data_IF_548776114198
#
_entry.id   IF_548776114198
#
_cell.length_a   1.000
_cell.length_b   1.000
_cell.length_c   1.000
_cell.angle_alpha   90.00
_cell.angle_beta   90.00
_cell.angle_gamma   90.00
#
_symmetry.space_group_name_H-M   'P 1'
#
loop_
_entity.id
_entity.type
_entity.pdbx_description
1 polymer ?
#
# COMPACT_ATOMS: atom_id res chain seq x y z
N UNK A 1 -30.26 14.24 -23.13
CA UNK A 1 -28.99 13.36 -23.06
C UNK A 1 -27.76 14.59 -23.00
N UNK A 2 -27.78 14.85 -21.75
CA UNK A 2 -26.79 15.81 -21.11
C UNK A 2 -24.94 15.57 -21.84
N UNK A 3 -24.93 16.37 -22.75
CA UNK A 3 -23.38 16.87 -22.83
C UNK A 3 -22.23 17.19 -21.88
N UNK A 4 -21.97 16.02 -21.48
CA UNK A 4 -21.17 15.95 -20.25
C UNK A 4 -19.90 16.32 -21.37
N UNK A 5 -19.31 17.45 -21.10
CA UNK A 5 -18.34 17.86 -22.23
C UNK A 5 -16.91 16.95 -21.17
N UNK A 6 -16.74 16.64 -22.48
CA UNK A 6 -15.32 15.36 -22.04
C UNK A 6 -14.34 16.49 -21.62
N UNK A 7 -13.31 16.44 -20.66
CA UNK A 7 -12.33 16.78 -20.11
C UNK A 7 -10.80 17.02 -20.76
N UNK A 8 -10.08 17.62 -21.33
CA UNK A 8 -8.61 17.55 -21.61
C UNK A 8 -8.28 16.67 -21.14
N UNK A 9 -6.83 15.97 -21.75
CA UNK A 9 -5.88 15.01 -21.07
C UNK A 9 -5.13 15.50 -20.18
N UNK A 10 -4.58 16.76 -20.06
CA UNK A 10 -4.05 18.12 -18.93
C UNK A 10 -5.12 18.47 -18.35
N UNK A 11 -6.34 18.23 -17.85
CA UNK A 11 -7.59 18.24 -16.76
C UNK A 11 -7.37 16.89 -16.24
N UNK A 12 -7.31 16.27 -17.03
CA UNK A 12 -7.40 14.56 -16.47
C UNK A 12 -6.34 14.38 -15.23
N UNK A 13 -4.74 14.46 -15.92
CA UNK A 13 -3.53 14.59 -15.33
C UNK A 13 -3.70 15.48 -14.68
N UNK A 14 -4.15 16.59 -14.28
CA UNK A 14 -4.21 17.43 -13.12
C UNK A 14 -4.58 16.95 -11.74
N UNK A 15 -5.57 16.19 -11.97
CA UNK A 15 -7.11 15.42 -10.98
C UNK A 15 -6.24 14.58 -10.50
N UNK A 16 -5.49 13.92 -10.80
CA UNK A 16 -4.64 12.72 -10.44
C UNK A 16 -3.23 12.99 -9.69
N UNK A 17 -2.43 14.07 -10.23
CA UNK A 17 -1.18 14.74 -10.16
C UNK A 17 -0.54 14.46 -8.67
N UNK A 18 -1.43 15.12 -7.60
CA UNK A 18 -1.11 15.06 -6.62
C UNK A 18 -1.11 13.43 -6.12
N UNK A 19 -1.71 12.60 -6.18
CA UNK A 19 -1.83 11.14 -6.02
C UNK A 19 -0.21 10.40 -6.11
N UNK A 20 0.29 11.21 -7.32
CA UNK A 20 1.79 10.68 -7.30
C UNK A 20 2.58 11.49 -6.27
N UNK A 21 2.77 12.37 -5.29
CA UNK A 21 3.01 12.78 -4.06
C UNK A 21 2.57 11.68 -2.93
N UNK A 22 1.27 11.65 -2.67
CA UNK A 22 1.08 10.65 -1.82
C UNK A 22 1.84 9.14 -1.57
N UNK A 23 1.87 8.78 -3.44
CA UNK A 23 2.72 7.65 -3.57
C UNK A 23 3.85 7.67 -2.92
N UNK A 24 4.75 8.36 -3.36
CA UNK A 24 5.98 8.67 -3.08
C UNK A 24 6.12 8.44 -1.20
N UNK A 25 5.50 9.34 -0.58
CA UNK A 25 5.51 8.75 0.69
C UNK A 25 4.84 7.15 1.24
N UNK A 26 3.85 6.75 0.67
CA UNK A 26 3.21 5.83 1.28
C UNK A 26 4.80 4.55 0.60
N UNK A 27 5.25 4.68 -0.59
CA UNK A 27 6.73 4.23 -1.03
C UNK A 27 7.89 4.14 -0.28
N UNK A 28 8.11 5.34 0.23
CA UNK A 28 9.27 5.49 1.75
C UNK A 28 8.66 5.15 2.52
N UNK A 29 7.79 5.16 3.34
CA UNK A 29 6.82 4.38 4.01
C UNK A 29 7.35 2.74 4.18
N UNK A 30 6.53 1.94 3.06
CA UNK A 30 6.46 1.06 3.16
C UNK A 30 7.47 0.14 2.49
N UNK A 31 8.97 0.50 2.26
CA UNK A 31 10.25 0.28 2.28
C UNK A 31 10.88 0.31 3.50
N UNK A 32 11.09 1.59 3.89
CA UNK A 32 11.71 1.99 5.45
C UNK A 32 11.23 1.74 6.84
N UNK A 33 9.82 1.83 7.13
CA UNK A 33 9.26 1.14 8.47
C UNK A 33 10.05 0.13 8.63
N UNK A 34 10.63 -0.93 8.42
CA UNK A 34 11.36 -1.71 9.17
C UNK A 34 12.92 -1.47 9.19
N UNK A 35 12.93 -1.17 8.59
CA UNK A 35 14.73 -0.16 8.35
C UNK A 35 15.03 0.34 9.55
N UNK A 36 13.57 1.65 9.69
CA UNK A 36 14.05 2.78 10.82
C UNK A 36 13.73 1.63 12.40
N UNK A 37 12.55 1.14 12.27
CA UNK A 37 12.56 0.22 13.81
C UNK A 37 14.00 -0.28 14.00
N UNK A 38 14.16 -1.27 12.99
CA UNK A 38 15.19 -2.21 13.86
C UNK A 38 16.12 -0.96 13.88
N UNK A 39 16.84 -0.20 13.61
CA UNK A 39 18.09 1.05 13.64
C UNK A 39 17.60 1.74 14.93
N UNK A 40 16.21 1.90 15.30
CA UNK A 40 15.87 2.81 16.51
C UNK A 40 15.96 1.45 17.82
N UNK A 41 16.91 0.42 17.42
CA UNK A 41 16.64 -1.03 17.99
C UNK A 41 15.49 -1.88 18.62
N UNK A 42 14.62 -1.81 17.70
CA UNK A 42 13.81 -3.12 17.96
C UNK A 42 13.98 -4.57 17.58
N UNK A 43 13.64 -5.33 17.87
CA UNK A 43 14.07 -6.36 17.36
C UNK A 43 13.52 -7.19 16.39
N UNK A 44 14.39 -8.17 15.77
CA UNK A 44 13.33 -9.20 14.80
C UNK A 44 12.09 -9.65 15.12
N UNK A 45 11.60 -10.14 16.09
CA UNK A 45 9.74 -10.76 16.62
C UNK A 45 8.98 -9.04 16.42
N UNK A 46 9.58 -7.88 16.95
CA UNK A 46 8.87 -6.67 17.11
C UNK A 46 8.74 -5.98 16.14
N UNK A 47 9.08 -6.46 14.82
CA UNK A 47 9.55 -5.77 13.52
C UNK A 47 7.83 -5.87 13.01
N UNK A 48 6.97 -7.23 13.20
CA UNK A 48 5.87 -7.48 12.56
C UNK A 48 4.57 -6.94 13.37
N UNK A 49 5.01 -6.20 14.61
CA UNK A 49 3.70 -5.48 15.56
C UNK A 49 4.02 -4.18 14.92
N UNK A 50 4.95 -3.34 14.47
CA UNK A 50 4.45 -2.29 13.74
C UNK A 50 3.85 -1.80 12.70
N UNK A 51 3.69 -3.04 11.70
CA UNK A 51 3.02 -3.11 10.86
C UNK A 51 1.49 -3.66 10.83
N UNK A 52 1.39 -3.45 12.12
CA UNK A 52 -0.32 -3.44 12.85
C UNK A 52 -1.34 -2.22 12.60
N UNK A 53 -0.32 -1.36 11.91
CA UNK A 53 -0.84 0.60 12.46
C UNK A 53 -1.13 0.47 10.93
N UNK A 54 -0.47 0.29 9.57
CA UNK A 54 -0.85 0.51 8.08
C UNK A 54 -2.45 0.39 8.16
N UNK A 55 -2.52 -1.35 8.31
CA UNK A 55 -3.77 -1.93 7.88
C UNK A 55 -4.81 -1.45 8.66
N UNK A 56 -4.79 -1.44 9.73
CA UNK A 56 -5.55 -0.81 10.87
C UNK A 56 -6.10 0.53 10.85
N UNK A 57 -5.11 1.31 10.37
CA UNK A 57 -5.34 3.27 10.06
C UNK A 57 -6.43 2.94 8.87
N UNK A 58 -5.80 2.44 7.78
CA UNK A 58 -6.47 2.01 6.51
C UNK A 58 -8.25 1.37 6.55
N UNK A 59 -8.16 0.96 7.43
CA UNK A 59 -10.05 0.10 7.90
C UNK A 59 -10.42 1.19 8.48
N UNK A 60 -10.08 2.24 9.49
CA UNK A 60 -10.50 3.10 9.91
C UNK A 60 -10.79 4.13 9.15
N UNK A 61 -9.90 4.90 8.84
CA UNK A 61 -9.85 6.13 8.33
C UNK A 61 -10.52 6.35 6.95
N UNK A 62 -10.23 5.49 5.83
CA UNK A 62 -10.52 5.67 4.65
C UNK A 62 -12.05 5.71 4.81
N UNK A 63 -13.18 4.57 5.45
CA UNK A 63 -14.68 4.67 5.20
C UNK A 63 -15.11 5.98 6.19
N UNK A 64 -14.53 6.41 7.12
CA UNK A 64 -14.57 7.91 8.44
C UNK A 64 -14.54 8.78 6.78
N UNK A 65 -13.43 9.15 6.48
CA UNK A 65 -13.46 10.29 5.36
C UNK A 65 -14.32 9.89 3.97
N UNK A 66 -14.65 8.73 3.92
CA UNK A 66 -15.36 8.90 2.27
C UNK A 66 -17.05 9.36 2.73
N UNK A 67 -17.53 8.91 3.88
CA UNK A 67 -18.72 9.76 4.55
C UNK A 67 -18.87 10.59 4.80
N UNK A 68 -17.82 11.07 5.62
CA UNK A 68 -17.72 12.78 6.03
C UNK A 68 -17.13 13.57 4.56
N UNK A 69 -16.08 13.37 3.76
CA UNK A 69 -16.00 14.30 2.72
C UNK A 69 -17.20 14.07 1.24
N UNK A 70 -18.33 13.42 1.54
CA UNK A 70 -19.20 12.98 0.98
C UNK A 70 -20.73 14.12 1.11
N UNK A 71 -21.16 14.24 2.45
CA UNK A 71 -21.16 15.15 3.09
C UNK A 71 -20.64 17.15 2.97
N UNK A 72 -19.45 17.14 2.73
CA UNK A 72 -18.56 18.47 3.16
C UNK A 72 -19.20 19.19 1.63
N UNK A 73 -19.42 20.18 1.87
CA UNK A 73 -19.56 21.16 0.56
C UNK A 73 -18.69 22.87 1.64
N UNK A 74 -17.83 22.98 0.91
CA UNK A 74 -17.30 24.21 1.56
C UNK A 74 -16.68 25.31 -0.06
N UNK A 75 -16.31 26.11 0.70
CA UNK A 75 -16.06 27.25 -0.21
C UNK A 75 -14.61 26.42 -0.87
N UNK A 76 -13.63 25.92 -0.77
CA UNK A 76 -12.75 25.27 -1.29
C UNK A 76 -12.61 23.75 -1.82
N UNK A 77 -14.32 23.65 -1.60
CA UNK A 77 -15.17 22.47 -2.82
C UNK A 77 -15.05 21.38 -1.58
N UNK A 78 -15.54 19.82 -2.04
CA UNK A 78 -15.74 18.47 -1.70
C UNK A 78 -14.63 17.71 -0.88
N UNK A 79 -13.71 17.54 -1.58
CA UNK A 79 -12.85 16.54 -1.68
C UNK A 79 -11.49 17.35 -1.13
N UNK A 80 -10.80 18.50 -1.91
CA UNK A 80 -9.81 19.50 -1.45
C UNK A 80 -9.76 19.75 0.00
N UNK A 81 -10.59 20.48 0.87
CA UNK A 81 -9.84 20.23 2.30
C UNK A 81 -9.28 19.05 3.09
N UNK A 82 -9.67 17.58 2.10
CA UNK A 82 -9.34 16.80 3.01
C UNK A 82 -8.15 16.37 2.60
N UNK A 83 -7.59 16.38 1.26
CA UNK A 83 -6.55 16.43 0.63
C UNK A 83 -4.93 17.15 1.26
N UNK A 84 -5.73 18.71 1.34
CA UNK A 84 -4.96 19.49 1.75
C UNK A 84 -4.52 19.25 3.45
N UNK A 85 -5.51 18.86 4.37
CA UNK A 85 -5.28 18.50 5.66
C UNK A 85 -4.71 17.45 5.59
N UNK A 86 -5.11 16.12 5.11
CA UNK A 86 -3.88 14.82 5.05
C UNK A 86 -2.60 15.00 4.51
N UNK A 87 -2.25 15.92 3.60
CA UNK A 87 -0.89 15.97 2.99
C UNK A 87 -0.02 17.31 4.12
N UNK A 88 -1.02 17.78 4.84
CA UNK A 88 0.06 19.12 5.89
C UNK A 88 0.50 18.24 6.83
N UNK A 89 -0.51 17.27 7.68
CA UNK A 89 -0.31 16.40 8.68
C UNK A 89 0.89 15.45 7.99
N UNK A 90 0.95 14.55 7.12
CA UNK A 90 1.86 13.56 6.87
C UNK A 90 2.82 14.37 6.45
N UNK A 91 3.31 15.72 5.90
CA UNK A 91 4.68 16.25 5.86
C UNK A 91 4.86 16.85 7.10
N UNK A 92 4.55 16.68 7.73
CA UNK A 92 5.14 17.60 9.59
C UNK A 92 5.68 15.37 9.90
N UNK A 93 4.53 14.86 9.89
CA UNK A 93 5.28 13.17 10.72
C UNK A 93 6.33 12.26 9.97
N UNK A 94 6.08 13.18 8.28
CA UNK A 94 7.75 12.18 7.45
C UNK A 94 8.81 13.20 7.71
N UNK A 95 8.65 14.47 8.32
CA UNK A 95 10.13 14.56 9.12
C UNK A 95 10.15 14.62 10.57
N UNK A 96 9.38 14.08 11.00
CA UNK A 96 9.44 13.43 12.59
C UNK A 96 9.36 11.90 12.67
N UNK A 97 9.15 10.96 11.88
CA UNK A 97 9.37 9.82 11.58
C UNK A 97 11.00 9.36 11.59
N UNK A 98 12.01 9.95 10.35
CA UNK A 98 13.03 9.19 11.14
C UNK A 98 13.99 9.96 11.58
N UNK A 99 13.72 11.31 12.59
CA UNK A 99 14.02 12.11 13.46
C UNK A 99 13.96 11.55 14.82
N UNK A 100 13.22 10.34 15.08
CA UNK A 100 12.90 9.61 16.06
C UNK A 100 14.30 9.02 16.80
N UNK A 101 14.97 8.47 16.27
CA UNK A 101 16.26 8.45 17.30
C UNK A 101 17.43 9.94 17.82
N UNK A 102 17.03 11.12 17.25
CA UNK A 102 17.93 12.19 17.79
C UNK A 102 16.67 12.62 19.08
N UNK A 103 16.00 12.53 18.81
CA UNK A 103 15.20 12.87 20.72
C UNK A 103 15.90 12.33 21.90
N UNK A 104 16.43 13.00 22.56
CA UNK A 104 16.71 12.56 23.88
C UNK A 104 15.72 12.28 24.78
N UNK A 105 15.65 10.47 24.51
CA UNK A 105 14.50 10.35 25.67
C UNK A 105 14.73 9.14 26.80
N UNK A 106 14.28 9.07 27.91
CA UNK A 106 15.04 8.30 28.91
C UNK A 106 14.86 7.13 28.67
N UNK A 107 15.61 6.34 29.13
CA UNK A 107 15.86 4.69 28.57
C UNK A 107 15.42 3.95 29.28
N UNK A 108 14.20 4.26 29.69
CA UNK A 108 12.87 3.29 30.23
C UNK A 108 12.13 2.77 28.87
N UNK A 109 12.40 0.90 29.18
CA UNK A 109 11.49 0.20 28.49
C UNK A 109 10.25 0.61 29.07
N UNK A 110 8.96 0.53 28.32
CA UNK A 110 7.46 0.58 28.47
C UNK A 110 7.49 -0.07 27.47
N UNK A 111 6.71 -1.60 28.04
CA UNK A 111 5.49 -2.72 27.41
C UNK A 111 6.51 -3.15 26.35
N UNK A 112 8.67 -3.50 26.75
CA UNK A 112 9.45 -3.80 25.68
C UNK A 112 10.20 -2.93 24.54
N UNK A 113 9.47 -1.89 24.63
CA UNK A 113 9.71 -0.36 23.36
C UNK A 113 10.73 0.72 24.03
N UNK A 114 11.70 1.04 23.54
CA UNK A 114 12.47 2.36 24.26
C UNK A 114 11.22 3.48 23.84
N UNK A 115 11.59 4.85 24.32
CA UNK A 115 11.15 5.85 24.11
C UNK A 115 10.79 6.37 22.74
N UNK A 116 11.91 6.30 21.64
CA UNK A 116 12.49 6.39 20.93
C UNK A 116 11.38 5.55 19.43
N UNK A 117 11.62 4.17 19.98
CA UNK A 117 9.85 3.35 19.26
C UNK A 117 8.68 3.64 19.42
N UNK A 118 8.41 4.49 20.62
CA UNK A 118 7.24 4.57 20.81
C UNK A 118 7.06 6.00 20.21
N UNK A 119 7.93 6.95 19.90
CA UNK A 119 7.55 8.27 19.43
C UNK A 119 7.44 7.99 17.72
N UNK A 120 8.41 6.83 17.56
CA UNK A 120 8.32 6.07 15.76
C UNK A 120 6.79 5.82 15.87
N UNK A 121 6.23 4.98 16.75
CA UNK A 121 4.87 4.17 16.94
C UNK A 121 4.23 5.55 16.59
N UNK A 122 3.83 6.28 17.06
CA UNK A 122 2.72 7.16 17.09
C UNK A 122 2.89 8.24 16.04
N UNK A 123 4.17 8.20 15.78
CA UNK A 123 4.43 8.89 14.60
C UNK A 123 3.40 8.29 13.05
N UNK A 124 4.23 6.52 13.18
CA UNK A 124 4.07 5.84 11.91
C UNK A 124 2.11 6.18 11.81
N UNK A 125 1.97 5.79 13.24
CA UNK A 125 0.23 5.75 13.15
C UNK A 125 -0.25 7.48 12.75
N UNK A 126 0.10 8.46 13.04
CA UNK A 126 -0.35 9.81 12.39
C UNK A 126 -0.26 9.96 10.83
N UNK A 127 0.85 9.20 10.87
CA UNK A 127 1.12 9.11 9.16
C UNK A 127 0.27 8.16 8.00
N UNK A 128 -0.19 7.07 8.54
CA UNK A 128 -0.90 6.58 7.68
C UNK A 128 -2.12 6.88 7.83
N UNK A 129 -2.71 7.65 8.83
CA UNK A 129 -3.86 8.47 8.99
C UNK A 129 -3.86 9.48 7.90
N UNK A 130 -2.89 10.39 8.01
CA UNK A 130 -2.98 11.42 7.17
C UNK A 130 -2.71 11.14 5.54
N UNK A 131 -1.95 9.93 5.14
CA UNK A 131 -1.60 9.40 3.97
C UNK A 131 -3.22 8.80 3.37
N UNK A 132 -3.88 8.15 4.55
CA UNK A 132 -5.59 8.09 3.74
C UNK A 132 -6.02 8.73 4.22
N UNK A 133 -6.58 10.01 4.53
CA UNK A 133 -7.16 11.25 4.35
C UNK A 133 -6.89 11.71 3.13
N UNK A 134 -5.24 11.52 2.69
CA UNK A 134 -5.18 12.26 1.35
C UNK A 134 -5.46 11.32 0.31
N UNK A 135 -5.47 10.04 0.34
CA UNK A 135 -5.73 9.10 -0.61
C UNK A 135 -7.03 8.91 -1.03
N UNK A 136 -7.87 8.75 -0.37
CA UNK A 136 -9.55 8.59 -0.35
C UNK A 136 -9.93 9.80 -0.99
N UNK A 137 -9.81 11.10 -0.94
CA UNK A 137 -10.18 11.86 -1.93
C UNK A 137 -9.73 11.73 -3.44
N UNK A 138 -8.39 11.46 -3.40
CA UNK A 138 -8.20 11.45 -5.03
C UNK A 138 -8.81 9.66 -6.15
N UNK A 139 -8.85 9.06 -5.06
CA UNK A 139 -10.52 8.01 -5.69
C UNK A 139 -11.37 8.58 -5.72
N UNK A 140 -11.89 8.96 -5.17
CA UNK A 140 -13.64 9.73 -5.36
C UNK A 140 -13.59 10.76 -6.96
N UNK A 141 -12.40 11.52 -6.72
CA UNK A 141 -12.38 12.58 -7.73
C UNK A 141 -12.75 12.24 -9.15
N UNK A 142 -12.25 11.36 -9.27
CA UNK A 142 -12.29 10.72 -10.42
C UNK A 142 -14.06 10.12 -11.24
N UNK A 143 -14.32 9.77 -9.75
CA UNK A 143 -15.59 9.30 -9.89
C UNK A 143 -16.98 10.41 -10.18
N UNK A 144 -16.22 12.27 -9.49
CA UNK A 144 -16.89 12.86 -9.29
C UNK A 144 -17.30 13.63 -10.19
N UNK A 145 -16.07 13.60 -11.33
CA UNK A 145 -15.96 14.72 -11.67
C UNK A 145 -15.62 14.18 -13.25
N UNK A 146 -15.69 13.32 -13.63
CA UNK A 146 -14.50 12.23 -15.19
C UNK A 146 -16.77 11.63 -15.53
N UNK A 147 -16.62 12.00 -16.75
CA UNK A 147 -17.70 11.25 -17.12
C UNK A 147 -17.65 9.76 -17.66
N UNK A 148 -18.71 8.71 -17.71
CA UNK A 148 -18.31 7.23 -17.80
C UNK A 148 -17.74 6.83 -19.36
N UNK A 149 -17.76 7.50 -20.53
CA UNK A 149 -16.17 7.38 -21.66
C UNK A 149 -15.25 7.63 -21.13
N UNK A 150 -14.26 8.90 -20.70
CA UNK A 150 -13.34 9.05 -20.22
C UNK A 150 -12.60 8.25 -18.60
N UNK A 151 -13.87 7.83 -17.85
CA UNK A 151 -13.31 7.07 -16.62
C UNK A 151 -12.13 5.73 -16.54
N UNK A 152 -12.38 5.60 -17.97
CA UNK A 152 -11.03 4.22 -18.61
C UNK A 152 -9.76 4.79 -18.14
N UNK A 153 -9.42 6.09 -18.88
CA UNK A 153 -8.57 7.14 -19.54
C UNK A 153 -7.69 7.62 -18.31
N UNK A 154 -8.79 8.13 -17.41
CA UNK A 154 -8.57 9.01 -15.75
C UNK A 154 -8.22 7.98 -15.21
N UNK A 155 -8.27 7.11 -14.49
CA UNK A 155 -7.96 6.10 -14.13
C UNK A 155 -6.61 4.64 -14.27
N UNK A 156 -6.51 4.85 -14.98
CA UNK A 156 -5.10 5.01 -16.14
C UNK A 156 -4.00 5.80 -15.70
N UNK A 157 -4.31 6.82 -15.90
CA UNK A 157 -3.31 8.11 -15.76
C UNK A 157 -3.21 8.48 -14.29
N UNK A 158 -3.95 7.90 -13.11
CA UNK A 158 -4.03 7.70 -11.97
C UNK A 158 -3.74 6.75 -11.51
N UNK A 159 -3.44 5.45 -11.91
CA UNK A 159 -2.71 4.25 -12.00
C UNK A 159 -1.35 4.44 -12.26
N UNK A 160 -1.21 5.03 -13.48
CA UNK A 160 0.08 5.60 -13.84
C UNK A 160 1.43 6.49 -13.13
N UNK A 161 0.90 7.09 -12.57
CA UNK A 161 1.17 8.25 -11.12
C UNK A 161 0.88 7.94 -10.48
N UNK A 162 0.66 7.25 -10.04
CA UNK A 162 0.59 5.78 -8.72
C UNK A 162 1.54 5.29 -8.71
N UNK A 163 2.26 4.78 -9.71
CA UNK A 163 3.09 3.85 -9.80
C UNK A 163 4.68 3.97 -9.86
N UNK A 164 4.70 5.75 -10.61
CA UNK A 164 5.49 6.67 -10.92
C UNK A 164 6.15 7.07 -9.47
N UNK A 165 5.09 7.30 -8.59
CA UNK A 165 5.43 7.98 -7.54
C UNK A 165 6.43 7.13 -6.15
N UNK A 166 5.80 5.96 -6.36
CA UNK A 166 6.09 4.24 -5.80
C UNK A 166 7.56 3.92 -6.29
N UNK A 167 7.56 3.92 -7.46
CA UNK A 167 8.70 4.05 -8.09
C UNK A 167 10.02 4.90 -7.61
N UNK A 168 10.01 6.47 -7.64
CA UNK A 168 10.48 7.64 -7.19
C UNK A 168 10.51 7.11 -5.70
N UNK A 169 9.43 7.27 -4.78
CA UNK A 169 10.27 6.57 -3.83
C UNK A 169 10.70 5.89 -3.08
N UNK A 170 10.61 4.62 -3.76
CA UNK A 170 11.44 3.35 -3.52
C UNK A 170 12.77 3.58 -3.69
N UNK A 171 13.25 4.56 -4.76
CA UNK A 171 14.65 4.79 -5.33
C UNK A 171 15.65 5.54 -4.56
N UNK A 172 14.76 6.69 -3.64
CA UNK A 172 15.58 8.39 -3.02
C UNK A 172 16.60 7.70 -2.36
N UNK A 173 16.57 6.68 -1.00
CA UNK A 173 17.33 6.51 -0.34
C UNK A 173 18.72 6.08 -0.75
N UNK A 174 18.76 4.80 -1.99
CA UNK A 174 20.03 4.81 -2.49
C UNK A 174 20.72 6.26 -3.79
N UNK A 175 19.66 6.72 -4.39
CA UNK A 175 20.04 8.05 -5.05
C UNK A 175 21.09 9.03 -4.25
N UNK A 176 19.94 9.28 -2.75
CA UNK A 176 20.83 10.06 -2.23
C UNK A 176 22.28 9.38 -1.77
N UNK A 177 22.48 7.95 -1.69
CA UNK A 177 23.92 7.25 -1.22
C UNK A 177 24.78 7.80 -2.48
N UNK A 178 24.17 8.04 -3.44
CA UNK A 178 24.73 7.92 -5.02
C UNK A 178 25.82 9.28 -4.96
N UNK A 179 24.57 10.04 -4.29
CA UNK A 179 25.12 11.34 -4.79
C UNK A 179 25.84 12.05 -3.21
N UNK A 180 26.55 11.27 -2.74
CA UNK A 180 27.27 11.09 -1.39
C UNK A 180 26.69 11.34 -0.11
N UNK A 181 25.81 11.66 0.02
CA UNK A 181 24.99 11.70 1.64
C UNK A 181 25.15 9.96 2.22
N UNK A 182 25.41 10.12 3.61
CA UNK A 182 25.51 9.54 4.38
C UNK A 182 24.38 7.75 4.47
N UNK A 183 24.85 6.98 4.50
CA UNK A 183 23.99 5.55 4.89
C UNK A 183 24.32 4.80 5.90
N UNK A 184 24.60 5.44 6.34
CA UNK A 184 25.42 4.90 7.79
C UNK A 184 25.35 6.61 9.01
N UNK A 185 25.06 5.60 10.58
CA UNK A 185 24.65 6.38 11.47
C UNK A 185 24.92 5.65 12.70
N UNK A 186 25.67 6.91 13.99
CA UNK A 186 25.52 6.48 15.07
C UNK A 186 24.16 5.61 15.38
N UNK A 187 24.41 4.37 16.32
CA UNK A 187 23.92 3.45 16.95
C UNK A 187 22.34 4.29 17.24
N UNK A 188 21.27 3.80 17.25
CA UNK A 188 19.44 4.32 17.15
C UNK A 188 19.53 5.51 17.06
N UNK A 189 20.21 6.02 15.57
CA UNK A 189 20.18 7.22 14.71
C UNK A 189 19.77 6.86 13.10
N UNK A 190 18.78 6.79 12.90
CA UNK A 190 18.56 6.70 11.17
C UNK A 190 19.51 7.42 10.33
N UNK A 191 20.11 6.67 9.54
CA UNK A 191 21.19 7.13 8.27
C UNK A 191 20.38 8.69 7.49
N UNK A 192 21.18 9.49 7.49
CA UNK A 192 21.16 10.93 7.21
C UNK A 192 20.36 10.55 5.22
N UNK A 193 20.86 9.23 4.30
CA UNK A 193 20.38 9.30 3.26
C UNK A 193 18.63 8.77 3.15
N UNK A 194 18.05 8.26 4.38
CA UNK A 194 17.12 7.92 4.53
C UNK A 194 15.99 9.19 4.86
N UNK A 195 16.72 9.95 5.96
CA UNK A 195 16.15 11.22 6.17
C UNK A 195 16.01 11.93 5.18
N UNK A 196 16.90 12.62 4.42
CA UNK A 196 16.55 13.13 3.19
C UNK A 196 15.81 12.33 2.39
N UNK A 197 15.38 11.51 2.06
CA UNK A 197 14.45 10.62 1.24
C UNK A 197 12.90 11.31 1.52
N UNK A 198 12.72 11.47 3.14
CA UNK A 198 11.35 11.44 3.75
C UNK A 198 11.69 13.12 3.48
N UNK A 199 12.43 14.04 3.75
CA UNK A 199 12.40 15.39 3.60
C UNK A 199 12.05 15.68 2.11
N UNK A 200 12.82 15.16 1.25
CA UNK A 200 12.09 15.29 -0.40
C UNK A 200 10.73 14.75 -0.66
N UNK A 201 10.81 13.82 -0.32
CA UNK A 201 9.32 13.30 -0.23
C UNK A 201 8.34 13.78 -0.14
N UNK A 202 8.68 14.69 1.83
CA UNK A 202 7.49 15.44 1.88
C UNK A 202 7.75 16.83 0.75
N UNK A 203 8.19 17.41 0.87
CA UNK A 203 8.56 18.43 -0.05
C UNK A 203 7.93 18.13 -1.55
N UNK A 204 8.04 17.24 -1.99
CA UNK A 204 7.11 16.67 -3.66
C UNK A 204 5.56 16.06 -3.06
N UNK A 205 4.99 15.64 -2.01
CA UNK A 205 4.00 15.61 -1.51
C UNK A 205 3.02 16.88 -1.80
N UNK A 206 3.61 18.16 -1.19
CA UNK A 206 3.09 19.23 -0.80
C UNK A 206 2.91 19.65 -2.20
N UNK A 207 4.19 19.83 -2.60
CA UNK A 207 3.73 20.23 -4.34
C UNK A 207 2.76 20.22 -5.05
N UNK A 208 2.90 18.41 -4.85
CA UNK A 208 2.22 18.18 -5.89
C UNK A 208 0.63 17.86 -5.20
N UNK A 209 0.00 17.55 -4.18
CA UNK A 209 -0.94 18.23 -3.50
C UNK A 209 -1.76 19.85 -3.82
N UNK A 210 -0.58 20.43 -3.70
CA UNK A 210 -1.14 22.14 -3.79
C UNK A 210 -0.68 22.36 -5.43
N UNK A 211 -0.34 21.72 -6.18
CA UNK A 211 -0.48 21.76 -7.81
C UNK A 211 -2.18 21.31 -7.93
N UNK A 212 -2.52 19.89 -7.85
CA UNK A 212 -3.99 19.18 -7.41
C UNK A 212 -4.76 20.42 -7.21
N UNK A 213 -4.58 20.86 -5.78
CA UNK A 213 -5.41 22.20 -5.06
C UNK A 213 -5.50 23.15 -6.01
N UNK A 214 -4.65 23.96 -6.50
CA UNK A 214 -5.22 25.30 -7.64
C UNK A 214 -5.21 24.95 -8.72
N UNK A 215 -4.95 23.37 -9.37
CA UNK A 215 -5.25 23.45 -11.32
C UNK A 215 -6.80 22.97 -10.91
N UNK A 216 -7.10 22.30 -10.05
CA UNK A 216 -8.72 21.56 -9.81
C UNK A 216 -9.48 22.51 -9.52
N UNK A 217 -10.56 22.11 -10.14
CA UNK A 217 -11.63 23.38 -9.54
C UNK A 217 -12.81 21.93 -9.20
N UNK A 218 -13.20 21.73 -8.36
CA UNK A 218 -14.28 20.77 -8.12
C UNK A 218 -15.85 21.28 -8.29
N UNK A 219 -16.67 20.29 -8.84
CA UNK A 219 -17.79 20.54 -8.94
C UNK A 219 -18.67 21.18 -8.03
N UNK A 220 -19.69 22.26 -7.92
CA UNK A 220 -20.36 23.03 -6.69
C UNK A 220 -21.49 22.10 -6.62
N UNK A 221 -22.38 21.69 -5.59
CA UNK A 221 -23.43 21.10 -4.83
C UNK A 221 -24.75 21.00 -6.39
N UNK A 222 -24.95 22.22 -6.94
CA UNK A 222 -26.07 22.48 -8.65
C UNK A 222 -25.04 21.98 -9.56
N UNK A 223 -23.65 21.80 -9.74
CA UNK A 223 -23.36 21.04 -10.72
C UNK A 223 -23.29 19.54 -10.65
N UNK A 224 -22.87 19.37 -9.76
CA UNK A 224 -22.88 17.93 -9.06
C UNK A 224 -24.11 17.08 -9.10
N UNK A 225 -24.76 17.63 -8.69
CA UNK A 225 -26.18 17.01 -8.79
C UNK A 225 -26.92 17.15 -10.35
N UNK A 226 -26.80 17.86 -11.40
CA UNK A 226 -26.97 17.70 -12.77
C UNK A 226 -25.86 16.78 -13.26
N UNK A 227 -24.75 16.73 -12.85
CA UNK A 227 -23.61 15.75 -13.74
C UNK A 227 -24.11 14.44 -13.48
N UNK A 228 -24.51 13.89 -11.81
CA UNK A 228 -24.92 13.01 -11.63
C UNK A 228 -26.19 12.51 -11.87
N UNK A 229 -27.66 13.26 -12.48
CA UNK A 229 -28.77 13.50 -12.14
C UNK A 229 -29.75 12.96 -11.12
N UNK A 230 -29.23 13.33 -9.95
CA UNK A 230 -29.31 13.40 -8.82
C UNK A 230 -30.57 14.09 -8.73
N UNK A 231 -31.74 13.37 -8.02
CA UNK A 231 -32.76 14.22 -8.12
C UNK A 231 -32.84 14.55 -6.47
N UNK A 232 -33.75 15.28 -5.83
CA UNK A 232 -33.68 15.65 -4.07
C UNK A 232 -34.34 14.25 -3.29
N UNK A 233 -35.36 13.70 -3.92
CA UNK A 233 -35.70 12.80 -3.66
C UNK A 233 -34.88 11.19 -3.13
N UNK A 234 -33.83 11.21 -3.71
CA UNK A 234 -33.70 9.53 -3.50
C UNK A 234 -32.49 9.41 -2.37
N UNK A 235 -32.73 10.25 -1.32
CA UNK A 235 -31.31 10.86 0.56
C UNK A 235 -32.02 9.57 1.33
N UNK A 236 -32.52 8.55 1.53
CA UNK A 236 -33.04 7.64 2.06
C UNK A 236 -32.95 5.94 1.25
N UNK A 237 -31.66 5.60 1.44
CA UNK A 237 -31.05 4.28 1.31
C UNK A 237 -30.95 3.84 2.88
N UNK A 238 -31.92 2.93 3.13
CA UNK A 238 -31.67 2.49 4.65
C UNK A 238 -30.49 2.00 4.97
N UNK A 239 -29.71 2.05 5.31
CA UNK A 239 -28.16 1.89 5.58
C UNK A 239 -28.68 0.27 6.08
N UNK A 240 -28.26 -1.07 5.12
CA UNK A 240 -28.18 -2.05 5.80
C UNK A 240 -27.53 -2.28 6.58
N UNK A 241 -27.33 -2.88 8.04
CA UNK A 241 -26.91 -2.98 9.10
C UNK A 241 -25.31 -3.83 8.96
N UNK A 242 -24.13 -3.46 8.85
CA UNK A 242 -23.17 -4.66 8.63
C UNK A 242 -23.10 -5.73 8.61
N UNK A 243 -23.88 -6.49 9.92
CA UNK A 243 -23.67 -7.81 10.54
C UNK A 243 -24.50 -8.22 9.17
N UNK A 244 -25.91 -7.80 8.57
CA UNK A 244 -26.74 -8.28 8.00
C UNK A 244 -26.09 -7.96 6.63
N UNK A 245 -25.45 -6.93 6.35
CA UNK A 245 -24.18 -7.26 5.07
C UNK A 245 -23.73 -8.71 5.21
N UNK A 246 -22.69 -8.61 6.11
CA UNK A 246 -21.83 -9.55 6.05
C UNK A 246 -22.63 -11.19 6.06
N UNK A 247 -23.68 -11.28 6.46
CA UNK A 247 -24.50 -12.62 7.13
C UNK A 247 -24.95 -13.03 5.36
N UNK A 248 -25.10 -12.04 4.74
CA UNK A 248 -25.97 -11.76 3.46
C UNK A 248 -24.84 -11.99 2.08
N UNK A 249 -23.59 -12.38 2.61
CA UNK A 249 -22.90 -11.69 1.41
C UNK A 249 -22.55 -12.98 0.46
N UNK A 250 -22.40 -12.63 -0.77
CA UNK A 250 -22.21 -13.66 -1.63
C UNK A 250 -20.92 -14.62 -1.64
N UNK A 251 -21.19 -16.14 -1.73
CA UNK A 251 -20.04 -16.94 -1.37
C UNK A 251 -18.90 -16.87 -2.10
N UNK A 252 -18.77 -15.84 -3.40
CA UNK A 252 -17.82 -15.33 -4.03
C UNK A 252 -16.91 -14.33 -3.12
N UNK A 253 -17.79 -13.95 -2.26
CA UNK A 253 -17.11 -12.69 -1.49
C UNK A 253 -16.00 -13.33 -0.55
N UNK A 254 -16.77 -14.23 0.01
CA UNK A 254 -15.97 -15.26 1.26
C UNK A 254 -14.93 -15.99 0.28
N UNK A 255 -15.06 -16.36 -0.11
CA UNK A 255 -14.47 -17.29 -0.87
C UNK A 255 -12.57 -16.83 -1.58
N UNK A 256 -12.75 -15.44 -2.43
CA UNK A 256 -12.02 -14.53 -2.36
C UNK A 256 -11.50 -13.90 -2.06
N UNK A 257 -12.41 -13.38 -0.38
CA UNK A 257 -11.74 -12.93 0.70
C UNK A 257 -10.28 -13.73 1.48
N UNK A 258 -10.71 -15.31 1.28
CA UNK A 258 -9.72 -16.50 1.32
C UNK A 258 -8.53 -16.23 1.12
N UNK A 259 -8.84 -15.98 -0.64
CA UNK A 259 -7.66 -16.27 -1.06
C UNK A 259 -6.63 -15.08 -0.78
N UNK A 260 -7.20 -13.44 -0.71
CA UNK A 260 -6.81 -12.62 -0.17
C UNK A 260 -6.19 -12.57 1.10
N UNK A 261 -6.55 -13.44 1.55
CA UNK A 261 -5.97 -13.61 3.37
C UNK A 261 -4.82 -14.13 2.83
N UNK A 262 -4.49 -15.48 2.28
CA UNK A 262 -2.90 -15.94 1.99
C UNK A 262 -2.66 -14.49 1.54
N UNK A 263 -2.65 -14.06 0.35
CA UNK A 263 -1.88 -12.95 -0.39
C UNK A 263 -1.56 -11.53 0.25
N UNK A 264 -2.64 -11.00 1.16
CA UNK A 264 -1.97 -9.51 1.99
C UNK A 264 -1.07 -10.37 3.29
N UNK A 265 -1.45 -11.71 3.96
CA UNK A 265 -0.35 -12.41 5.02
C UNK A 265 1.22 -12.23 4.70
N UNK A 266 1.13 -12.65 2.91
CA UNK A 266 2.97 -13.10 2.52
C UNK A 266 3.08 -11.39 2.11
N UNK A 267 2.88 -10.64 1.56
CA UNK A 267 3.03 -9.43 1.30
C UNK A 267 3.41 -8.44 2.82
N UNK A 268 2.76 -8.83 3.62
CA UNK A 268 3.03 -8.23 5.34
C UNK A 268 4.37 -8.61 5.02
N UNK A 269 4.62 -9.98 5.21
CA UNK A 269 6.10 -10.55 5.62
C UNK A 269 6.79 -10.29 4.69
N UNK A 270 6.74 -9.78 3.65
CA UNK A 270 7.93 -9.21 2.80
C UNK A 270 8.46 -7.68 3.26
N UNK A 271 7.43 -6.93 2.83
CA UNK A 271 7.64 -5.86 4.04
C UNK A 271 8.18 -5.37 5.06
N UNK A 272 7.89 -6.76 5.94
CA UNK A 272 8.83 -6.57 7.46
C UNK A 272 10.27 -6.91 7.48
N UNK A 273 9.94 -8.13 7.02
CA UNK A 273 11.36 -8.96 6.50
C UNK A 273 12.53 -8.78 5.46
N UNK A 274 11.97 -7.99 4.50
CA UNK A 274 13.25 -8.18 3.19
C UNK A 274 14.52 -7.51 3.63
N UNK A 275 14.32 -6.32 4.53
CA UNK A 275 15.70 -5.91 5.04
C UNK A 275 16.58 -6.92 5.68
N UNK A 276 15.93 -7.38 6.46
CA UNK A 276 17.01 -8.48 7.17
C UNK A 276 17.13 -9.60 6.42
N UNK A 277 16.66 -9.79 5.67
CA UNK A 277 16.79 -11.51 5.14
C UNK A 277 17.41 -10.84 3.73
N UNK A 278 17.77 -9.80 2.73
CA UNK A 278 18.46 -9.37 2.09
C UNK A 278 20.17 -9.05 2.87
N UNK A 279 20.02 -8.20 3.85
CA UNK A 279 21.38 -8.13 4.38
C UNK A 279 21.78 -9.32 4.84
N UNK A 280 21.37 -10.62 5.43
CA UNK A 280 21.88 -11.50 5.69
C UNK A 280 22.43 -12.41 4.52
N UNK A 281 21.53 -12.37 3.01
CA UNK A 281 21.93 -13.48 2.54
C UNK A 281 22.77 -12.56 1.44
N UNK A 282 22.51 -11.55 1.10
CA UNK A 282 23.00 -10.28 0.07
C UNK A 282 24.55 -10.10 0.76
N UNK A 283 24.40 -9.52 1.54
CA UNK A 283 25.44 -8.45 2.18
C UNK A 283 26.42 -9.12 3.28
N UNK A 284 26.01 -9.90 3.93
CA UNK A 284 27.09 -10.90 4.97
C UNK A 284 26.60 -9.42 6.58
N UNK A 285 25.59 -9.65 6.47
CA UNK A 285 25.03 -9.17 7.70
C UNK A 285 24.88 -9.95 8.91
N UNK A 286 25.23 -10.12 9.79
CA UNK A 286 25.71 -10.78 10.82
C UNK A 286 23.91 -11.31 12.02
N UNK A 287 23.40 -10.54 11.68
CA UNK A 287 22.07 -10.30 12.38
C UNK A 287 21.93 -9.71 13.73
N UNK A 288 22.69 -8.87 14.30
CA UNK A 288 22.54 -8.48 15.14
C UNK A 288 22.75 -7.06 15.43
N UNK A 289 23.51 -6.06 14.57
CA UNK A 289 23.32 -4.63 14.94
C UNK A 289 23.17 -3.76 13.25
N UNK A 290 21.87 -3.48 13.81
CA UNK A 290 20.82 -2.81 12.98
C UNK A 290 21.83 -1.63 11.84
N UNK A 291 22.65 -0.69 13.02
CA UNK A 291 23.09 0.49 12.58
C UNK A 291 24.37 0.19 11.92
N UNK A 292 24.76 -1.28 11.66
CA UNK A 292 25.74 -2.03 10.89
C UNK A 292 25.73 -1.46 9.24
N UNK A 293 26.79 -1.30 8.15
CA UNK A 293 26.48 -0.64 6.86
C UNK A 293 25.99 -2.01 6.12
N UNK A 294 26.44 -3.07 6.46
CA UNK A 294 25.40 -4.22 5.42
C UNK A 294 23.95 -3.95 5.69
N UNK A 295 23.81 -3.69 6.83
CA UNK A 295 21.97 -3.92 6.93
C UNK A 295 21.52 -2.06 6.70
N UNK A 296 22.10 -1.22 6.38
CA UNK A 296 22.17 0.13 6.03
C UNK A 296 21.92 -0.12 4.68
N UNK A 297 22.87 -0.98 3.64
CA UNK A 297 22.92 -1.03 2.67
C UNK A 297 21.99 -1.83 2.06
N UNK A 298 21.88 -2.92 2.52
CA UNK A 298 20.72 -3.86 2.26
C UNK A 298 19.55 -2.65 2.12
N UNK A 299 19.29 -1.99 3.44
CA UNK A 299 18.02 -1.59 3.16
C UNK A 299 17.75 -0.48 1.72
N UNK A 300 18.77 0.01 1.29
CA UNK A 300 18.87 1.20 -0.05
C UNK A 300 18.20 -0.19 -1.17
N UNK A 301 19.04 -1.64 -0.74
CA UNK A 301 18.69 -2.15 -2.28
C UNK A 301 17.07 -2.67 -1.88
N UNK A 302 16.91 -3.25 -0.66
CA UNK A 302 15.05 -3.32 -0.42
C UNK A 302 14.22 -2.38 -1.47
N UNK A 303 14.53 -0.92 -1.49
CA UNK A 303 13.80 -0.07 -2.08
C UNK A 303 14.20 -0.69 -3.99
N UNK A 304 15.56 -1.09 -4.31
CA UNK A 304 15.60 -1.26 -5.45
C UNK A 304 14.79 -2.57 -6.36
N UNK A 305 14.95 -3.83 -4.82
CA UNK A 305 13.76 -5.29 -4.93
C UNK A 305 12.50 -4.37 -4.85
N UNK A 306 11.62 -3.48 -4.35
CA UNK A 306 10.14 -3.10 -4.70
C UNK A 306 10.25 -2.45 -5.68
N UNK A 307 11.34 -1.74 -6.31
CA UNK A 307 10.89 -0.90 -7.89
C UNK A 307 11.01 -1.94 -9.12
N UNK A 308 11.90 -3.06 -9.23
CA UNK A 308 12.13 -4.27 -9.75
C UNK A 308 10.48 -4.75 -9.60
N UNK A 309 9.42 -4.95 -8.89
CA UNK A 309 9.22 -5.88 -8.31
C UNK A 309 7.32 -5.06 -8.94
N UNK A 310 7.69 -3.69 -8.79
CA UNK A 310 6.50 -2.94 -9.17
C UNK A 310 6.61 -3.14 -10.77
N UNK A 311 7.76 -3.13 -11.46
CA UNK A 311 8.24 -3.04 -13.05
C UNK A 311 7.52 -4.42 -13.30
N UNK A 312 7.51 -5.56 -12.42
CA UNK A 312 8.06 -7.12 -12.61
C UNK A 312 6.18 -7.12 -12.64
N UNK A 313 5.16 -6.46 -12.02
CA UNK A 313 3.85 -6.27 -12.02
C UNK A 313 3.43 -5.64 -13.01
N UNK A 314 4.07 -4.36 -13.23
CA UNK A 314 3.18 -4.21 -14.82
C UNK A 314 3.35 -4.98 -15.74
N UNK A 315 4.52 -5.30 -15.78
CA UNK A 315 5.00 -6.03 -17.06
C UNK A 315 4.17 -7.80 -16.74
N UNK A 316 4.19 -8.29 -15.79
CA UNK A 316 3.35 -9.30 -15.67
C UNK A 316 1.31 -8.91 -15.64
N UNK A 317 1.11 -7.75 -16.06
CA UNK A 317 -0.61 -7.08 -15.70
C UNK A 317 -0.91 -7.45 -17.37
N UNK A 318 0.06 -7.02 -18.33
CA UNK A 318 -0.27 -7.26 -19.77
C UNK A 318 -0.56 -8.67 -20.15
N UNK A 319 0.15 -10.14 -19.49
CA UNK A 319 0.31 -11.15 -19.73
C UNK A 319 -1.21 -11.85 -19.07
N UNK A 320 -1.81 -10.95 -18.21
CA UNK A 320 -3.38 -11.11 -17.14
C UNK A 320 -3.97 -11.92 -18.07
N UNK A 321 -4.43 -10.69 -19.00
CA UNK A 321 -5.52 -10.92 -20.29
C UNK A 321 -5.44 -12.52 -21.21
N UNK A 322 -4.04 -12.55 -21.63
CA UNK A 322 -3.39 -13.85 -22.64
C UNK A 322 -3.68 -15.13 -21.71
N UNK A 323 -3.35 -15.28 -20.13
CA UNK A 323 -3.46 -16.15 -19.43
C UNK A 323 -5.02 -16.55 -18.95
N UNK A 324 -6.06 -15.44 -18.84
CA UNK A 324 -7.07 -16.10 -18.43
C UNK A 324 -8.06 -16.34 -20.18
N UNK A 325 -7.54 -15.68 -21.41
CA UNK A 325 -8.13 -16.87 -22.22
C UNK A 325 -7.60 -18.22 -22.39
N UNK A 326 -6.61 -18.50 -21.84
CA UNK A 326 -5.83 -19.72 -22.33
C UNK A 326 -6.00 -20.39 -20.70
N UNK A 327 -6.46 -20.26 -19.63
CA UNK A 327 -6.16 -20.92 -18.50
C UNK A 327 -7.59 -20.56 -17.48
N UNK A 328 -8.58 -19.56 -18.08
CA UNK A 328 -9.88 -19.24 -17.16
C UNK A 328 -9.05 -18.18 -16.18
N UNK A 329 -9.98 -17.18 -15.65
CA UNK A 329 -9.78 -16.10 -14.94
C UNK A 329 -9.21 -16.67 -13.30
N UNK A 330 -9.99 -18.21 -13.48
CA UNK A 330 -9.13 -18.40 -11.93
C UNK A 330 -7.71 -19.33 -12.09
N UNK A 331 -7.69 -19.79 -13.42
CA UNK A 331 -6.33 -20.02 -13.68
C UNK A 331 -4.93 -19.42 -13.75
N UNK A 332 -5.55 -17.76 -14.60
CA UNK A 332 -4.42 -17.06 -14.56
C UNK A 332 -4.11 -16.86 -13.25
N UNK A 333 -5.18 -16.27 -12.04
CA UNK A 333 -4.69 -15.87 -10.76
C UNK A 333 -3.73 -17.04 -10.03
N UNK A 334 -4.20 -18.35 -10.36
CA UNK A 334 -3.39 -18.99 -9.47
C UNK A 334 -2.28 -19.53 -10.10
N UNK A 335 -1.22 -19.36 -11.61
CA UNK A 335 -0.66 -19.19 -12.13
C UNK A 335 0.02 -18.32 -11.76
N UNK A 336 -0.21 -16.93 -11.39
CA UNK A 336 0.33 -15.65 -10.87
C UNK A 336 0.79 -15.77 -9.53
N UNK A 337 -0.15 -16.59 -8.89
CA UNK A 337 0.41 -16.28 -7.53
C UNK A 337 1.55 -17.31 -6.90
N UNK A 338 1.65 -18.69 -8.10
CA UNK A 338 2.37 -19.87 -8.07
C UNK A 338 4.07 -19.09 -8.78
N UNK A 339 3.89 -17.99 -9.68
CA UNK A 339 4.98 -17.84 -10.25
C UNK A 339 5.76 -16.32 -9.05
N UNK A 340 4.78 -15.66 -8.59
CA UNK A 340 5.10 -15.11 -7.02
C UNK A 340 5.54 -15.96 -5.37
N UNK A 341 5.02 -16.92 -5.63
CA UNK A 341 5.51 -18.12 -4.39
C UNK A 341 7.35 -18.28 -4.58
N UNK A 342 7.30 -18.39 -6.08
CA UNK A 342 8.67 -19.15 -6.43
C UNK A 342 9.47 -17.56 -6.53
N UNK A 343 9.05 -16.52 -6.57
CA UNK A 343 9.46 -15.77 -6.32
C UNK A 343 10.20 -15.28 -4.91
N UNK A 344 9.11 -15.23 -3.96
CA UNK A 344 9.72 -15.50 -2.64
C UNK A 344 10.49 -16.70 -2.03
N UNK A 345 10.07 -17.67 -2.47
CA UNK A 345 11.02 -18.71 -2.16
C UNK A 345 12.58 -18.96 -2.57
N UNK A 346 12.68 -18.63 -3.38
CA UNK A 346 14.38 -17.77 -3.94
C UNK A 346 14.63 -17.05 -3.30
N UNK A 347 14.38 -15.91 -2.94
CA UNK A 347 14.71 -15.01 -2.15
C UNK A 347 15.60 -15.79 -0.97
N UNK A 348 15.58 -16.95 -0.61
CA UNK A 348 16.20 -18.14 0.74
C UNK A 348 17.54 -18.58 0.02
N UNK A 349 18.12 -18.49 -1.28
CA UNK A 349 18.81 -19.22 -1.49
C UNK A 349 19.60 -18.87 -2.68
N UNK A 350 19.35 -17.52 -3.38
CA UNK A 350 19.74 -16.67 -3.49
C UNK A 350 20.68 -15.42 -2.96
N UNK A 351 21.84 -15.47 -3.00
CA UNK A 351 23.01 -14.54 -2.19
C UNK A 351 23.88 -13.44 -3.05
N UNK A 352 23.47 -13.44 -4.63
CA UNK A 352 23.95 -12.09 -5.15
C UNK A 352 22.92 -11.29 -5.19
N UNK A 353 23.22 -9.62 -5.07
CA UNK A 353 22.14 -8.45 -5.12
C UNK A 353 21.30 -8.54 -6.19
N UNK A 354 22.46 -8.65 -7.11
CA UNK A 354 21.67 -8.32 -8.53
C UNK A 354 20.70 -9.55 -9.13
N UNK A 355 21.09 -10.83 -8.97
CA UNK A 355 20.29 -12.10 -8.75
C UNK A 355 18.91 -11.58 -8.07
N UNK A 356 19.06 -11.47 -6.73
CA UNK A 356 17.78 -11.21 -6.12
C UNK A 356 16.37 -10.07 -7.11
N UNK A 357 17.10 -9.23 -7.61
CA UNK A 357 16.12 -8.79 -8.55
C UNK A 357 14.92 -9.52 -9.30
N UNK A 358 15.60 -10.75 -9.85
CA UNK A 358 14.80 -11.62 -10.51
C UNK A 358 13.82 -11.99 -9.81
N UNK A 359 13.84 -12.47 -8.14
CA UNK A 359 13.21 -12.99 -7.47
C UNK A 359 11.80 -12.06 -7.19
N UNK A 360 12.10 -10.55 -7.00
CA UNK A 360 11.27 -9.58 -6.93
C UNK A 360 10.65 -9.10 -8.11
N UNK A 361 11.25 -9.33 -9.32
CA UNK A 361 10.33 -9.63 -10.17
C UNK A 361 8.80 -10.50 -10.58
N UNK A 362 9.40 -11.72 -9.74
CA UNK A 362 8.57 -12.50 -10.26
C UNK A 362 7.45 -12.51 -8.79
N UNK A 363 7.97 -12.07 -7.46
CA UNK A 363 6.89 -11.50 -6.63
C UNK A 363 6.25 -10.71 -7.39
N UNK A 364 6.23 -9.89 -7.82
CA UNK A 364 5.28 -8.77 -9.23
C UNK A 364 4.14 -9.82 -9.29
N UNK A 365 4.19 -10.90 -10.06
CA UNK A 365 3.34 -11.36 -10.71
C UNK A 365 2.17 -11.55 -9.87
N UNK A 366 2.58 -11.96 -8.44
CA UNK A 366 1.21 -12.01 -7.52
C UNK A 366 0.77 -10.74 -7.16
N UNK A 367 1.59 -9.99 -7.18
CA UNK A 367 1.43 -8.24 -7.05
C UNK A 367 0.22 -7.83 -7.94
N UNK A 368 0.46 -7.73 -8.98
CA UNK A 368 -0.40 -7.43 -10.33
C UNK A 368 -1.83 -8.36 -10.10
N UNK A 369 -2.01 -9.29 -9.77
CA UNK A 369 -2.95 -10.18 -9.84
C UNK A 369 -3.70 -10.23 -8.64
N UNK A 370 -3.41 -9.92 -7.55
CA UNK A 370 -4.33 -10.25 -6.17
C UNK A 370 -4.59 -8.75 -6.47
N UNK A 371 -3.90 -7.56 -7.34
CA UNK A 371 -4.84 -6.54 -7.49
C UNK A 371 -5.94 -6.20 -8.25
N UNK A 372 -5.84 -7.19 -8.95
CA UNK A 372 -7.05 -6.83 -10.48
C UNK A 372 -8.15 -8.20 -10.11
N UNK A 373 -7.77 -8.98 -9.96
CA UNK A 373 -8.64 -10.35 -10.14
C UNK A 373 -9.68 -10.44 -9.18
N UNK A 374 -9.27 -10.01 -7.83
CA UNK A 374 -10.26 -10.36 -6.90
C UNK A 374 -11.72 -9.08 -6.94
N UNK A 375 -11.35 -8.48 -7.04
CA UNK A 375 -12.04 -6.82 -7.80
C UNK A 375 -13.01 -7.37 -8.88
N UNK A 376 -12.55 -8.13 -9.81
CA UNK A 376 -13.25 -8.18 -10.97
C UNK A 376 -14.23 -9.56 -10.78
N UNK A 377 -13.70 -10.49 -9.98
CA UNK A 377 -14.49 -11.59 -9.54
C UNK A 377 -15.96 -11.19 -8.66
N UNK A 378 -15.64 -10.13 -7.78
CA UNK A 378 -16.26 -9.60 -6.89
C UNK A 378 -17.48 -8.68 -7.28
N UNK A 379 -16.70 -7.63 -8.33
CA UNK A 379 -18.23 -6.99 -9.11
C UNK A 379 -18.53 -7.71 -9.98
N UNK A 380 -18.14 -9.18 -10.75
CA UNK A 380 -19.27 -9.93 -11.58
C UNK A 380 -20.11 -10.33 -10.83
N UNK A 381 -19.88 -11.23 -9.50
CA UNK A 381 -20.84 -11.92 -8.57
C UNK A 381 -21.59 -10.64 -8.08
N UNK A 382 -21.52 -9.72 -7.49
CA UNK A 382 -22.31 -8.61 -7.18
C UNK A 382 -23.19 -7.99 -8.50
N UNK A 383 -23.07 -8.03 -9.76
CA UNK A 383 -23.92 -7.32 -10.96
C UNK A 383 -24.92 -7.70 -10.46
N UNK A 384 -26.09 -6.34 -11.17
CA UNK A 384 -27.40 -6.53 -10.18
C UNK A 384 -27.57 -6.11 -8.96
N UNK A 385 -26.61 -6.25 -7.95
CA UNK A 385 -26.81 -6.20 -6.59
C UNK A 385 -27.03 -4.56 -6.39
N UNK A 386 -28.19 -4.26 -5.94
CA UNK A 386 -28.29 -2.66 -5.19
C UNK A 386 -27.20 -2.46 -3.77
N UNK A 387 -26.58 -3.17 -3.38
CA UNK A 387 -25.78 -3.02 -1.96
C UNK A 387 -24.11 -3.35 -2.68
N UNK A 388 -23.96 -3.05 -3.87
CA UNK A 388 -22.55 -3.21 -4.48
C UNK A 388 -21.64 -2.48 -3.89
N UNK A 389 -21.76 -0.87 -3.58
CA UNK A 389 -20.99 0.00 -3.07
C UNK A 389 -20.41 -0.59 -1.43
N UNK A 390 -21.40 -0.87 -1.09
CA UNK A 390 -21.53 -1.61 0.47
C UNK A 390 -20.49 -2.90 0.61
N UNK A 391 -20.70 -3.82 -0.74
CA UNK A 391 -19.68 -4.90 -0.50
C UNK A 391 -18.18 -4.55 -1.03
N UNK A 392 -18.18 -3.96 -1.73
CA UNK A 392 -16.60 -3.16 -2.10
C UNK A 392 -16.15 -2.30 -1.32
N UNK A 393 -16.82 -1.47 -0.36
CA UNK A 393 -16.13 -0.61 1.00
C UNK A 393 -16.02 -1.95 2.12
N UNK A 394 -17.02 -3.31 2.34
CA UNK A 394 -16.60 -4.27 3.31
C UNK A 394 -15.31 -5.54 2.49
N UNK A 395 -15.08 -5.21 1.15
CA UNK A 395 -13.79 -5.94 1.09
C UNK A 395 -12.77 -5.34 1.30
N UNK A 396 -12.41 -4.22 1.57
CA UNK A 396 -11.18 -3.49 2.24
C UNK A 396 -10.87 -4.41 3.29
N UNK A 397 -11.36 -5.15 4.42
CA UNK A 397 -11.62 -5.36 5.40
C UNK A 397 -11.01 -6.86 4.75
N UNK A 398 -11.41 -7.74 3.74
CA UNK A 398 -10.37 -8.59 3.84
C UNK A 398 -9.19 -8.29 2.78
N UNK A 399 -8.60 -7.18 2.89
CA UNK A 399 -7.12 -6.73 2.94
C UNK A 399 -6.76 -6.33 4.04
N UNK A 400 -6.89 -5.76 5.23
CA UNK A 400 -6.55 -4.80 6.38
C UNK A 400 -6.44 -6.47 7.01
N UNK A 401 -7.34 -7.04 7.72
CA UNK A 401 -7.63 -8.03 8.58
C UNK A 401 -6.26 -8.79 8.46
N UNK A 402 -6.17 -9.63 7.13
CA UNK A 402 -4.82 -10.74 6.65
C UNK A 402 -3.76 -9.64 7.11
N UNK A 403 -3.48 -8.84 6.86
CA UNK A 403 -2.21 -7.94 7.83
C UNK A 403 -2.16 -8.21 9.00
N UNK A 404 -3.18 -7.39 9.67
CA UNK A 404 -3.35 -7.68 11.45
C UNK A 404 -2.77 -8.66 11.59
N UNK A 405 -3.27 -9.97 11.11
CA UNK A 405 -3.25 -11.26 11.68
C UNK A 405 -2.10 -11.67 11.44
N UNK A 406 -1.32 -11.37 10.66
CA UNK A 406 -0.03 -11.97 10.24
C UNK A 406 0.82 -11.09 10.77
N UNK A 407 0.90 -9.74 11.34
CA UNK A 407 1.57 -9.13 12.36
C UNK A 407 1.98 -9.67 13.47
N UNK A 408 0.32 -10.07 14.14
CA UNK A 408 0.54 -10.12 14.80
C UNK A 408 0.93 -11.87 15.54
N UNK A 409 1.29 -12.58 14.32
CA UNK A 409 1.70 -13.68 14.48
C UNK A 409 2.69 -14.20 14.35
N UNK A 410 4.15 -12.58 13.26
CA UNK A 410 4.87 -12.75 12.68
C UNK A 410 6.53 -13.10 13.55
N UNK A 411 5.98 -12.67 14.74
CA UNK A 411 7.00 -12.85 15.82
C UNK A 411 7.02 -14.13 16.08
N UNK A 412 6.24 -14.59 16.17
CA UNK A 412 5.66 -15.84 16.55
C UNK A 412 6.26 -17.10 15.86
N UNK A 413 6.00 -16.50 14.25
CA UNK A 413 6.39 -17.52 13.25
C UNK A 413 7.75 -17.53 13.06
N UNK A 414 8.44 -16.25 13.25
CA UNK A 414 9.91 -16.28 12.53
C UNK A 414 11.06 -17.15 14.15
N UNK A 415 10.26 -17.27 15.04
CA UNK A 415 11.53 -17.70 16.49
C UNK A 415 10.72 -19.49 15.73
N UNK A 416 9.76 -19.98 15.51
CA UNK A 416 9.54 -21.54 14.73
C UNK A 416 10.44 -21.63 13.58
N UNK A 417 10.65 -20.77 13.18
CA UNK A 417 11.66 -20.84 11.71
C UNK A 417 13.19 -20.85 11.82
N UNK A 418 13.39 -21.09 13.35
CA UNK A 418 14.66 -20.55 13.97
C UNK A 418 15.64 -19.33 13.34
N UNK A 419 14.58 -17.74 13.77
CA UNK A 419 15.16 -17.01 13.42
C UNK A 419 15.35 -16.09 12.08
N UNK A 420 15.35 -16.93 11.23
CA UNK A 420 15.99 -16.56 9.72
C UNK A 420 14.82 -15.62 9.26
N UNK A 421 15.09 -14.30 8.74
CA UNK A 421 14.38 -13.32 8.48
C UNK A 421 14.04 -13.84 6.80
N UNK A 422 14.94 -14.36 5.92
CA UNK A 422 14.96 -15.46 4.82
C UNK A 422 14.04 -16.36 5.17
N UNK A 423 13.94 -17.08 6.22
CA UNK A 423 13.34 -18.26 5.84
C UNK A 423 11.60 -17.53 6.28
N UNK A 424 11.45 -16.32 6.92
CA UNK A 424 9.99 -16.03 6.46
C UNK A 424 9.64 -15.21 5.08
N UNK A 425 10.54 -15.24 4.37
CA UNK A 425 10.35 -15.08 3.07
C UNK A 425 10.06 -16.10 2.24
N UNK A 426 9.88 -17.67 2.45
CA UNK A 426 9.65 -18.82 2.41
C UNK A 426 8.83 -18.98 2.90
N UNK A 427 7.99 -18.74 4.18
CA UNK A 427 6.79 -18.87 4.52
C UNK A 427 5.78 -17.95 3.92
N UNK A 428 5.85 -16.65 3.20
CA UNK A 428 5.50 -15.67 2.82
C UNK A 428 4.91 -16.34 1.26
N UNK A 429 5.95 -17.28 0.43
CA UNK A 429 5.92 -17.93 -0.78
C UNK A 429 4.87 -19.52 -0.66
N UNK A 430 5.46 -20.07 0.44
CA UNK A 430 3.94 -20.87 1.19
C UNK A 430 2.51 -20.64 1.55
N UNK A 431 2.54 -19.17 1.97
CA UNK A 431 0.83 -18.49 2.20
C UNK A 431 0.35 -18.16 0.67
N UNK A 432 1.56 -17.63 -0.26
CA UNK A 432 0.95 -17.89 -1.35
C UNK A 432 0.36 -19.07 -2.45
N UNK A 433 0.85 -19.99 -1.67
CA UNK A 433 0.83 -21.57 -2.43
C UNK A 433 -0.48 -21.89 -1.84
N UNK A 434 -0.71 -21.66 -0.73
CA UNK A 434 -2.24 -21.93 -0.05
C UNK A 434 -3.52 -21.06 -0.69
N UNK A 435 -2.77 -19.39 -1.06
CA UNK A 435 -3.65 -18.98 -1.94
C UNK A 435 -3.77 -19.54 -3.50
N UNK A 436 -2.75 -19.75 -3.50
CA UNK A 436 -3.33 -20.26 -5.26
C UNK A 436 -4.25 -21.59 -5.36
N UNK A 437 -3.88 -22.42 -4.20
CA UNK A 437 -5.24 -23.73 -4.12
C UNK A 437 -6.48 -23.19 -3.87
N UNK A 438 -6.83 -22.01 -2.70
CA UNK A 438 -7.88 -21.53 -2.24
C UNK A 438 -8.41 -21.04 -3.63
N UNK A 439 -7.81 -20.41 -4.56
CA UNK A 439 -8.19 -20.07 -6.09
C UNK A 439 -9.35 -20.81 -6.38
N UNK A 440 -9.60 -22.10 -6.33
CA UNK A 440 -9.93 -23.23 -6.92
C UNK A 440 -11.48 -23.56 -5.84
N UNK A 441 -11.42 -22.84 -4.75
CA UNK A 441 -12.77 -22.79 -4.20
C UNK A 441 -13.66 -21.63 -4.58
N UNK A 442 -13.12 -20.49 -5.17
CA UNK A 442 -14.35 -19.83 -5.93
C UNK A 442 -15.42 -20.25 -6.25
N UNK A 443 -16.60 -20.09 -6.39
CA UNK A 443 -17.93 -20.23 -7.00
C UNK A 443 -17.99 -19.25 -7.89
N UNK A 444 -17.69 -19.07 -9.34
CA UNK A 444 -18.42 -18.01 -10.22
C UNK A 444 -19.80 -18.53 -10.64
N UNK A 445 -20.57 -17.12 -10.69
CA UNK A 445 -21.90 -17.76 -11.13
C UNK A 445 -21.80 -17.71 -12.71
N UNK A 446 -22.37 -19.27 -12.85
CA UNK A 446 -22.63 -19.55 -14.54
C UNK A 446 -23.20 -18.55 -15.27
#
# INVERSE_FOLDING_TARGET
MNNKTNLSFAKLFNLSFGFFGVQIAYALQSANISRIFATLGADPHQLSFFWILPPLMGMIVQPIIGKYSDKTWCSLGRRKPYLLVGAIIAILVMILLPNAGNFTFTQSLFLGLNAAMWFGLFSLMFLDTSINIAMQPFKMMVGDMVNEEQKGLAYSIQSFLCNAGSLAGYIFPILFTWIGIANTAPEGTVPDSVKWSFYVGAALLIFCVLYTFFTVKELNPKEYAEFHGIKEEEEKQEEAGFIKLLINAPSAFWTVGLVQFFCWAAFLFMWTYSNGAIASQCFGWDGINASAPAFQDAGNWVGVCFAIQAVGSMLWATLIPILEKRFTMKGAYAISLLVGALGFISCMFVNDQYILLVSYALIGAAWAAMLAIPFTILTNALQGSKSMGYYLGLFNCTICLPQIVAALLGGGLLKIIGESQSGMMVAAGVLLIFGAFSVYLIKEKK
#
